data_IF_825471486081
#
_entry.id   IF_825471486081
#
_cell.length_a   1.000
_cell.length_b   1.000
_cell.length_c   1.000
_cell.angle_alpha   90.00
_cell.angle_beta   90.00
_cell.angle_gamma   90.00
#
_symmetry.space_group_name_H-M   'P 1'
#
loop_
_entity.id
_entity.type
_entity.pdbx_description
1 polymer ?
#
# COMPACT_ATOMS: atom_id res chain seq x y z
N UNK A 1 -71.81 -20.80 -29.71
CA UNK A 1 -71.60 -19.65 -30.93
C UNK A 1 -71.62 -18.24 -30.10
N UNK A 2 -71.34 -17.64 -30.20
CA UNK A 2 -70.43 -16.04 -30.28
C UNK A 2 -69.59 -15.03 -31.14
N UNK A 3 -69.54 -14.90 -31.64
CA UNK A 3 -68.27 -14.33 -32.96
C UNK A 3 -67.64 -13.32 -32.40
N UNK A 4 -66.90 -13.15 -32.29
CA UNK A 4 -65.78 -12.36 -32.27
C UNK A 4 -65.40 -11.82 -33.66
N UNK A 5 -66.05 -10.63 -33.97
CA UNK A 5 -65.62 -9.90 -35.21
C UNK A 5 -64.20 -9.25 -34.72
N UNK A 6 -63.35 -9.60 -36.16
CA UNK A 6 -62.38 -8.85 -36.42
C UNK A 6 -62.46 -7.61 -36.86
N UNK A 7 -62.09 -6.86 -35.97
CA UNK A 7 -61.40 -4.92 -37.03
C UNK A 7 -59.93 -5.17 -37.48
N UNK A 8 -60.57 -4.43 -38.78
CA UNK A 8 -59.24 -4.40 -39.71
C UNK A 8 -58.14 -3.20 -38.63
N UNK A 9 -57.15 -4.09 -38.77
CA UNK A 9 -56.07 -2.79 -38.12
C UNK A 9 -55.81 -1.99 -39.64
N UNK A 10 -55.54 -0.29 -38.74
CA UNK A 10 -55.66 0.72 -39.79
C UNK A 10 -54.17 0.60 -39.76
N UNK A 11 -53.54 0.21 -40.52
CA UNK A 11 -51.96 0.47 -41.00
C UNK A 11 -51.88 2.22 -41.40
N UNK A 12 -51.69 2.73 -40.13
CA UNK A 12 -51.25 4.24 -40.38
C UNK A 12 -50.11 4.05 -40.82
N UNK A 13 -49.72 5.04 -41.76
CA UNK A 13 -48.40 4.93 -42.69
C UNK A 13 -47.30 5.59 -41.84
N UNK A 14 -46.21 4.71 -41.54
CA UNK A 14 -44.65 5.39 -40.86
C UNK A 14 -44.83 6.96 -40.49
N UNK A 15 -44.76 7.18 -41.98
CA UNK A 15 -44.65 8.86 -41.84
C UNK A 15 -46.21 9.52 -41.17
N UNK A 16 -47.22 8.91 -41.19
CA UNK A 16 -48.36 9.46 -40.21
C UNK A 16 -47.74 9.70 -38.57
N UNK A 17 -46.65 8.80 -38.14
CA UNK A 17 -46.78 8.30 -36.56
C UNK A 17 -45.37 9.06 -36.21
N UNK A 18 -44.83 9.49 -37.26
CA UNK A 18 -43.24 10.50 -36.75
C UNK A 18 -43.67 11.79 -37.36
N UNK A 19 -45.30 11.94 -37.42
CA UNK A 19 -46.05 13.80 -37.67
C UNK A 19 -46.39 13.81 -36.34
N UNK A 20 -46.74 12.61 -35.51
CA UNK A 20 -47.52 13.08 -33.84
C UNK A 20 -46.48 12.94 -33.02
N UNK A 21 -45.05 12.57 -33.10
CA UNK A 21 -44.17 12.26 -32.50
C UNK A 21 -43.52 14.05 -31.68
N UNK A 22 -43.26 14.26 -30.78
CA UNK A 22 -42.23 15.41 -30.71
C UNK A 22 -40.86 15.57 -31.00
N UNK A 23 -40.71 16.48 -31.67
CA UNK A 23 -39.89 16.98 -32.38
C UNK A 23 -38.85 18.28 -31.92
N UNK A 24 -37.54 18.52 -31.79
CA UNK A 24 -36.58 19.47 -31.45
C UNK A 24 -36.72 20.14 -32.82
N UNK A 25 -37.34 21.43 -31.80
CA UNK A 25 -37.34 22.56 -33.33
C UNK A 25 -35.92 23.94 -32.93
N UNK A 26 -36.01 24.04 -32.00
CA UNK A 26 -35.10 24.67 -31.15
C UNK A 26 -33.92 24.40 -30.17
N UNK A 27 -32.89 25.04 -30.33
CA UNK A 27 -31.53 24.53 -29.42
C UNK A 27 -31.69 24.57 -27.59
N UNK A 28 -32.58 24.02 -27.28
CA UNK A 28 -32.74 24.03 -25.83
C UNK A 28 -34.22 23.51 -25.60
N UNK A 29 -34.80 23.15 -26.28
CA UNK A 29 -36.08 21.95 -25.64
C UNK A 29 -35.55 20.84 -24.85
N UNK A 30 -36.44 20.15 -24.55
CA UNK A 30 -36.75 18.98 -23.79
C UNK A 30 -35.92 17.65 -24.21
N UNK A 31 -35.47 17.69 -24.39
CA UNK A 31 -34.83 16.81 -25.63
C UNK A 31 -34.97 15.10 -25.47
N UNK A 32 -35.37 14.58 -26.73
CA UNK A 32 -35.89 13.32 -26.88
C UNK A 32 -35.97 12.39 -25.66
N UNK A 33 -34.64 12.15 -25.65
CA UNK A 33 -34.21 10.91 -24.86
C UNK A 33 -34.28 11.08 -23.21
N UNK A 34 -34.23 12.51 -22.68
CA UNK A 34 -34.91 12.91 -21.55
C UNK A 34 -35.88 11.64 -20.70
N UNK A 35 -37.48 11.68 -21.71
CA UNK A 35 -38.42 11.04 -21.26
C UNK A 35 -37.90 9.47 -21.00
N UNK A 36 -37.03 8.56 -21.09
CA UNK A 36 -36.69 7.01 -21.93
C UNK A 36 -36.20 6.39 -20.71
N UNK A 37 -37.04 5.37 -20.64
CA UNK A 37 -36.60 4.07 -20.18
C UNK A 37 -35.43 3.78 -20.46
N UNK A 38 -34.70 3.75 -19.16
CA UNK A 38 -32.94 3.49 -19.55
C UNK A 38 -32.42 1.94 -20.29
N UNK A 39 -33.39 0.99 -20.13
CA UNK A 39 -32.97 0.04 -20.71
C UNK A 39 -32.17 0.34 -22.03
N UNK A 40 -30.86 -0.10 -22.14
CA UNK A 40 -29.82 -0.05 -23.49
C UNK A 40 -29.74 -1.15 -24.24
N UNK A 41 -31.33 -2.22 -24.35
CA UNK A 41 -32.08 -3.11 -25.33
C UNK A 41 -32.67 -2.65 -26.15
N UNK A 42 -32.08 -2.73 -27.50
CA UNK A 42 -33.27 -2.32 -28.70
C UNK A 42 -33.92 -3.15 -28.58
N UNK A 43 -35.67 -2.42 -28.94
CA UNK A 43 -36.53 -3.88 -28.92
C UNK A 43 -36.68 -4.87 -29.51
N UNK A 44 -36.02 -6.24 -28.89
CA UNK A 44 -36.74 -7.14 -29.86
C UNK A 44 -37.59 -8.24 -29.83
N UNK A 45 -38.76 -8.06 -30.63
CA UNK A 45 -39.76 -9.20 -31.22
C UNK A 45 -40.74 -7.95 -32.12
N UNK A 46 -41.89 -8.43 -31.90
CA UNK A 46 -42.73 -7.86 -33.00
C UNK A 46 -44.07 -7.20 -31.85
N UNK A 47 -43.63 -6.93 -30.31
CA UNK A 47 -44.87 -6.74 -29.94
C UNK A 47 -44.07 -5.80 -29.02
N UNK A 48 -44.09 -4.76 -29.41
CA UNK A 48 -43.27 -3.15 -28.87
C UNK A 48 -43.95 -2.56 -28.43
N UNK A 49 -44.14 -1.46 -27.72
CA UNK A 49 -44.94 -0.47 -28.01
C UNK A 49 -44.50 0.90 -28.18
N UNK A 50 -44.92 1.56 -29.18
CA UNK A 50 -44.75 2.72 -30.09
C UNK A 50 -43.50 3.84 -29.81
N UNK A 51 -43.38 3.36 -28.28
CA UNK A 51 -42.54 4.71 -27.33
C UNK A 51 -41.19 3.56 -27.05
N UNK A 52 -41.26 2.78 -26.82
CA UNK A 52 -39.95 1.90 -26.71
C UNK A 52 -38.97 1.95 -28.23
N UNK A 53 -40.01 1.45 -29.31
CA UNK A 53 -39.33 1.54 -30.92
C UNK A 53 -38.76 3.15 -30.81
N UNK A 54 -39.59 4.32 -30.75
CA UNK A 54 -39.05 5.43 -31.16
C UNK A 54 -38.04 6.23 -30.23
N UNK A 55 -38.18 6.25 -28.83
CA UNK A 55 -37.59 6.50 -27.67
C UNK A 55 -36.73 5.50 -27.16
N UNK A 56 -35.47 5.44 -28.39
CA UNK A 56 -34.14 4.23 -27.69
C UNK A 56 -32.77 5.29 -27.06
N UNK A 57 -32.28 4.41 -26.33
CA UNK A 57 -30.73 5.07 -25.65
C UNK A 57 -29.94 5.89 -26.59
N UNK A 58 -29.55 6.70 -26.27
CA UNK A 58 -28.77 7.72 -27.17
C UNK A 58 -27.32 6.96 -27.32
N UNK A 59 -26.77 6.93 -28.60
CA UNK A 59 -25.50 6.59 -29.38
C UNK A 59 -24.49 6.58 -28.09
N UNK A 60 -23.31 6.31 -28.26
CA UNK A 60 -22.00 6.58 -27.77
C UNK A 60 -21.48 7.96 -28.10
N UNK A 61 -21.79 7.68 -29.34
CA UNK A 61 -21.21 9.16 -30.81
C UNK A 61 -22.32 10.15 -30.39
N UNK A 62 -23.27 10.06 -30.07
CA UNK A 62 -24.19 11.39 -29.81
C UNK A 62 -24.17 11.74 -28.60
N UNK A 63 -23.91 11.16 -27.20
CA UNK A 63 -23.30 11.46 -26.37
C UNK A 63 -22.30 12.22 -26.27
N UNK A 64 -21.41 12.02 -26.62
CA UNK A 64 -19.84 11.90 -26.47
C UNK A 64 -19.60 13.60 -27.44
N UNK A 65 -20.64 13.85 -28.44
CA UNK A 65 -20.96 15.02 -29.48
C UNK A 65 -21.48 16.07 -28.71
N UNK A 66 -21.95 16.05 -27.70
CA UNK A 66 -22.40 16.88 -26.63
C UNK A 66 -21.15 17.96 -25.62
N UNK A 67 -20.13 17.31 -26.19
CA UNK A 67 -19.02 18.34 -25.31
C UNK A 67 -18.98 19.73 -25.70
N UNK A 68 -19.15 20.95 -25.10
CA UNK A 68 -19.19 22.35 -25.43
C UNK A 68 -17.42 22.40 -26.02
N UNK A 69 -17.23 23.25 -26.72
CA UNK A 69 -16.21 23.64 -27.63
C UNK A 69 -15.08 23.60 -26.73
N UNK A 70 -15.30 24.99 -25.25
CA UNK A 70 -15.07 25.37 -24.43
C UNK A 70 -14.33 23.70 -23.62
N UNK A 71 -15.16 22.94 -23.56
CA UNK A 71 -14.74 21.51 -22.43
C UNK A 71 -14.13 20.88 -23.56
N UNK A 72 -14.22 20.65 -24.72
CA UNK A 72 -13.09 19.77 -25.64
C UNK A 72 -11.97 21.18 -25.46
N UNK A 73 -11.97 21.78 -25.75
CA UNK A 73 -10.34 22.62 -25.90
C UNK A 73 -10.02 22.40 -24.45
N UNK A 74 -10.27 22.68 -23.40
CA UNK A 74 -9.87 22.47 -22.05
C UNK A 74 -9.12 20.75 -21.74
N UNK A 75 -10.21 20.08 -22.07
CA UNK A 75 -10.03 18.31 -21.68
C UNK A 75 -8.50 18.24 -23.30
N UNK A 76 -8.53 18.66 -24.05
CA UNK A 76 -7.41 18.43 -24.93
C UNK A 76 -6.04 19.16 -24.18
N UNK A 77 -5.96 19.98 -23.67
CA UNK A 77 -5.13 20.59 -22.83
C UNK A 77 -4.74 20.24 -22.00
N UNK A 78 -5.53 19.94 -20.97
CA UNK A 78 -5.28 18.72 -20.03
C UNK A 78 -4.42 17.55 -20.48
N UNK A 79 -4.71 16.91 -21.09
CA UNK A 79 -4.49 15.57 -21.69
C UNK A 79 -3.00 15.75 -22.12
N UNK A 80 -2.92 17.09 -22.79
CA UNK A 80 -1.43 17.68 -23.35
C UNK A 80 -0.52 17.55 -22.07
N UNK A 81 -0.92 18.53 -21.38
CA UNK A 81 -0.26 18.45 -20.01
C UNK A 81 0.30 17.29 -19.39
N UNK A 82 -0.65 16.24 -19.04
CA UNK A 82 -0.40 15.02 -18.16
C UNK A 82 0.69 14.35 -19.07
N UNK A 83 0.82 13.83 -20.71
CA UNK A 83 1.61 13.79 -20.86
C UNK A 83 2.98 14.18 -21.34
N UNK A 84 3.14 15.36 -21.02
CA UNK A 84 4.17 16.23 -20.63
C UNK A 84 4.98 15.80 -19.61
N UNK A 85 3.91 16.00 -18.31
CA UNK A 85 4.61 15.77 -16.76
C UNK A 85 4.72 14.19 -16.83
N UNK A 86 4.05 13.15 -17.59
CA UNK A 86 4.89 11.80 -17.33
C UNK A 86 5.71 11.39 -18.25
N UNK A 87 6.52 12.09 -19.36
CA UNK A 87 7.74 12.35 -20.29
C UNK A 87 8.81 12.92 -19.59
N UNK A 88 8.60 14.06 -18.96
CA UNK A 88 9.38 14.45 -18.09
C UNK A 88 9.78 13.38 -16.57
N UNK A 89 8.94 12.79 -15.82
CA UNK A 89 9.34 12.15 -14.76
C UNK A 89 9.95 10.40 -15.85
N UNK A 90 9.44 10.21 -16.67
CA UNK A 90 10.88 9.10 -17.64
C UNK A 90 11.68 9.42 -17.13
N UNK A 91 12.38 11.04 -17.89
CA UNK A 91 13.69 11.17 -18.21
C UNK A 91 14.74 11.55 -16.57
N UNK A 92 13.63 11.47 -15.48
CA UNK A 92 14.29 11.57 -14.27
C UNK A 92 14.75 10.00 -13.55
N UNK A 93 14.21 8.95 -14.41
CA UNK A 93 14.64 7.65 -14.00
C UNK A 93 16.38 7.24 -14.54
N UNK A 94 17.08 7.88 -14.61
CA UNK A 94 18.19 7.45 -13.96
C UNK A 94 18.92 7.33 -12.99
N UNK A 95 18.54 5.86 -12.18
CA UNK A 95 19.15 5.12 -11.54
C UNK A 95 20.33 5.27 -11.38
N UNK A 96 20.41 6.38 -10.16
CA UNK A 96 22.39 6.75 -9.32
C UNK A 96 22.38 5.28 -8.55
N UNK A 97 22.72 4.76 -9.12
CA UNK A 97 23.20 3.44 -7.84
C UNK A 97 24.27 3.92 -6.93
N UNK A 98 23.91 4.38 -5.91
CA UNK A 98 24.24 4.81 -5.00
C UNK A 98 25.05 3.61 -4.25
N UNK A 99 26.36 4.06 -4.69
CA UNK A 99 27.37 2.40 -4.21
C UNK A 99 28.12 3.57 -3.20
N UNK A 100 27.74 2.97 -1.74
CA UNK A 100 28.77 3.39 -0.91
C UNK A 100 30.21 3.13 -1.07
N UNK A 101 31.45 4.04 -0.62
CA UNK A 101 32.66 3.46 -0.15
C UNK A 101 32.59 1.87 0.48
N UNK A 102 31.79 1.66 1.49
CA UNK A 102 31.70 0.79 1.84
C UNK A 102 31.48 -0.57 1.16
N UNK A 103 30.28 -0.44 0.94
CA UNK A 103 29.69 -1.67 -0.69
C UNK A 103 30.78 -1.69 -1.81
N UNK A 104 31.14 -0.70 -2.30
CA UNK A 104 32.01 -0.83 -3.12
C UNK A 104 33.73 -1.61 -2.71
N UNK A 105 33.92 -1.65 -1.48
CA UNK A 105 35.47 -2.31 -0.64
C UNK A 105 34.70 -3.52 -0.13
N UNK A 106 33.60 -3.46 0.54
CA UNK A 106 33.53 -4.35 1.91
C UNK A 106 32.96 -5.60 1.23
N UNK A 107 31.69 -5.65 0.62
CA UNK A 107 31.02 -6.36 -0.06
C UNK A 107 31.64 -7.50 -1.35
N UNK A 108 33.10 -7.12 -1.88
CA UNK A 108 33.61 -7.82 -2.75
C UNK A 108 33.74 -9.14 -2.42
N UNK A 109 33.51 -10.09 -3.25
CA UNK A 109 33.32 -11.53 -3.78
C UNK A 109 34.78 -11.66 -3.28
N UNK A 110 35.47 -12.28 -1.96
CA UNK A 110 37.01 -12.10 -1.34
C UNK A 110 37.81 -11.74 -0.92
N UNK A 111 36.72 -10.80 -0.07
CA UNK A 111 36.46 -9.85 1.46
C UNK A 111 37.14 -11.16 2.28
N UNK A 112 38.12 -11.10 3.05
CA UNK A 112 38.49 -12.18 4.08
C UNK A 112 38.70 -10.84 5.55
N UNK A 113 37.95 -10.65 6.42
CA UNK A 113 38.46 -9.73 7.52
C UNK A 113 39.59 -10.17 7.99
N UNK A 114 40.46 -9.64 8.39
CA UNK A 114 41.73 -10.00 9.12
C UNK A 114 41.30 -10.07 11.02
N UNK A 115 41.04 -11.15 10.91
CA UNK A 115 40.49 -11.72 12.60
C UNK A 115 41.77 -12.47 12.65
N UNK A 116 42.75 -11.58 12.23
CA UNK A 116 43.75 -12.10 12.93
C UNK A 116 44.87 -11.29 13.35
N UNK A 117 44.02 -9.95 13.46
CA UNK A 117 44.78 -8.35 13.94
C UNK A 117 45.62 -8.40 15.13
N UNK A 118 45.02 -9.62 16.02
CA UNK A 118 45.38 -9.93 17.91
C UNK A 118 46.52 -10.69 17.80
N UNK A 119 47.23 -11.29 16.56
CA UNK A 119 48.00 -12.31 16.68
C UNK A 119 49.50 -11.57 16.07
N UNK A 120 49.29 -10.14 15.24
CA UNK A 120 50.16 -9.67 14.51
C UNK A 120 51.08 -8.65 15.59
N UNK A 121 50.42 -8.06 16.77
CA UNK A 121 51.27 -7.31 17.89
C UNK A 121 51.38 -7.54 18.49
N UNK A 122 52.18 -9.07 19.09
CA UNK A 122 51.92 -9.46 20.58
C UNK A 122 52.38 -8.81 21.37
N UNK A 123 53.43 -8.15 21.10
CA UNK A 123 54.25 -7.04 21.97
C UNK A 123 52.89 -5.75 22.78
N UNK A 124 52.13 -5.64 21.50
CA UNK A 124 51.33 -4.32 21.96
C UNK A 124 50.55 -4.99 22.95
N UNK A 125 49.70 -6.26 22.77
CA UNK A 125 49.24 -6.92 23.54
C UNK A 125 49.54 -7.05 24.58
N UNK A 126 50.89 -7.53 25.42
CA UNK A 126 51.49 -7.29 26.40
C UNK A 126 51.76 -6.39 27.20
N UNK A 127 51.76 -4.86 26.60
CA UNK A 127 51.98 -3.71 27.05
C UNK A 127 50.90 -3.04 27.36
N UNK A 128 50.11 -3.20 26.60
CA UNK A 128 47.90 -3.18 27.13
C UNK A 128 47.38 -4.59 27.28
N UNK A 129 47.63 -5.50 28.23
CA UNK A 129 46.66 -6.23 28.27
C UNK A 129 45.32 -5.61 28.37
N UNK A 130 44.21 -5.65 26.64
CA UNK A 130 42.86 -5.48 27.01
C UNK A 130 42.41 -6.81 28.00
N UNK A 131 41.86 -5.50 29.23
CA UNK A 131 41.05 -6.20 30.16
C UNK A 131 40.60 -7.20 29.74
N UNK A 132 41.12 -8.61 30.37
CA UNK A 132 40.22 -9.82 30.38
C UNK A 132 39.95 -10.20 32.15
N UNK A 133 40.50 -9.19 32.84
CA UNK A 133 40.33 -9.18 34.16
C UNK A 133 38.68 -8.59 33.94
N UNK A 134 37.82 -8.85 35.52
CA UNK A 134 36.89 -8.22 35.68
C UNK A 134 37.00 -6.54 36.07
N UNK A 135 37.00 -5.72 35.59
CA UNK A 135 37.03 -4.24 36.20
C UNK A 135 37.13 -4.03 37.58
N UNK A 136 38.14 -3.31 37.80
CA UNK A 136 38.24 -2.65 39.11
C UNK A 136 37.31 -1.55 39.73
N UNK A 137 36.14 -2.16 40.21
CA UNK A 137 35.24 -0.37 40.27
C UNK A 137 34.91 -0.44 42.03
N UNK A 138 34.58 0.39 42.30
CA UNK A 138 34.31 1.16 43.75
C UNK A 138 33.83 -0.23 44.66
N UNK A 139 32.84 -0.61 44.16
CA UNK A 139 32.05 -2.30 44.28
C UNK A 139 32.65 -2.80 44.70
N UNK A 140 33.43 -3.74 43.65
CA UNK A 140 34.05 -4.60 43.79
C UNK A 140 35.50 -4.65 44.67
N UNK A 141 36.00 -3.90 44.51
CA UNK A 141 37.14 -3.31 46.01
C UNK A 141 36.90 -3.44 47.42
N UNK A 142 35.73 -2.64 47.45
CA UNK A 142 34.57 -2.89 48.69
C UNK A 142 34.72 -4.13 49.15
N UNK A 143 33.98 -5.17 48.02
CA UNK A 143 33.61 -6.12 48.23
C UNK A 143 34.75 -7.76 48.41
N UNK A 144 35.73 -7.06 47.62
CA UNK A 144 36.72 -7.94 47.86
C UNK A 144 37.49 -8.15 49.47
N UNK A 145 36.97 -6.82 49.60
CA UNK A 145 38.20 -6.22 51.37
C UNK A 145 36.85 -6.98 52.13
N UNK A 146 35.87 -6.65 52.19
CA UNK A 146 34.86 -7.23 52.97
C UNK A 146 33.74 -7.93 52.44
N UNK A 147 34.15 -9.29 52.32
CA UNK A 147 32.93 -9.95 51.37
C UNK A 147 31.74 -10.68 52.16
N UNK A 148 31.78 -9.81 53.36
CA UNK A 148 30.42 -10.48 54.35
C UNK A 148 29.66 -9.24 54.19
N UNK A 149 30.13 -7.67 53.27
CA UNK A 149 29.26 -6.68 53.94
C UNK A 149 28.06 -6.98 52.51
N UNK A 150 27.01 -7.13 52.68
CA UNK A 150 25.69 -6.44 51.57
C UNK A 150 26.10 -4.70 51.19
N UNK A 151 26.62 -5.29 49.88
CA UNK A 151 26.11 -3.75 49.35
C UNK A 151 24.25 -3.42 49.64
N UNK A 152 24.36 -1.35 49.46
CA UNK A 152 22.85 -1.07 49.88
C UNK A 152 22.25 -1.66 48.40
N UNK A 153 21.03 -2.23 48.68
CA UNK A 153 20.32 -2.27 47.40
C UNK A 153 20.40 -3.20 46.26
N UNK A 154 21.18 -4.17 47.25
CA UNK A 154 21.79 -5.56 46.55
C UNK A 154 21.55 -6.86 47.17
N UNK A 155 20.95 -8.02 46.39
CA UNK A 155 21.33 -9.13 47.10
C UNK A 155 22.50 -9.98 47.34
N UNK A 156 22.16 -10.98 48.59
CA UNK A 156 23.85 -11.30 48.90
C UNK A 156 24.49 -12.32 47.44
N UNK A 157 25.43 -11.52 47.07
CA UNK A 157 26.17 -11.87 45.94
C UNK A 157 26.49 -13.56 46.22
N UNK A 158 26.54 -14.37 45.04
CA UNK A 158 26.55 -15.23 44.73
C UNK A 158 27.83 -15.69 43.88
N UNK A 159 28.22 -15.40 43.39
CA UNK A 159 29.17 -15.62 41.90
C UNK A 159 30.56 -14.23 42.33
N UNK A 160 31.32 -14.57 43.19
CA UNK A 160 32.49 -13.42 43.05
C UNK A 160 33.34 -12.48 41.99
N UNK A 161 32.79 -13.46 40.18
CA UNK A 161 33.14 -12.62 39.09
C UNK A 161 32.03 -11.84 38.45
N UNK A 162 30.32 -11.91 39.08
CA UNK A 162 29.66 -11.05 38.77
C UNK A 162 28.65 -10.75 39.99
N UNK A 163 29.24 -9.96 40.41
CA UNK A 163 28.77 -9.02 41.71
C UNK A 163 27.36 -8.16 41.58
N UNK A 164 27.09 -7.96 40.14
CA UNK A 164 25.90 -7.04 39.81
C UNK A 164 24.98 -8.31 39.53
N UNK A 165 24.85 -9.56 39.84
CA UNK A 165 23.87 -10.82 39.14
C UNK A 165 23.06 -10.28 40.14
N UNK A 166 21.59 -10.06 39.13
CA UNK A 166 20.30 -9.93 39.91
C UNK A 166 20.13 -11.46 39.96
N UNK A 167 19.39 -11.18 41.57
CA UNK A 167 19.21 -12.69 42.13
C UNK A 167 17.43 -12.44 42.12
N UNK A 168 16.63 -12.86 41.72
CA UNK A 168 15.38 -13.02 41.72
C UNK A 168 14.51 -13.69 42.58
N UNK A 169 15.45 -14.90 42.74
CA UNK A 169 14.87 -16.26 43.68
C UNK A 169 13.88 -15.69 45.05
N UNK A 170 13.65 -14.79 45.62
CA UNK A 170 12.46 -13.86 46.24
C UNK A 170 11.44 -13.63 45.81
N UNK A 171 11.87 -12.85 44.28
CA UNK A 171 10.78 -12.03 43.89
C UNK A 171 10.01 -12.68 42.85
N UNK A 172 9.90 -14.19 42.94
CA UNK A 172 9.93 -14.81 41.55
C UNK A 172 8.38 -15.30 41.76
N UNK A 173 7.40 -15.36 40.99
CA UNK A 173 6.45 -16.18 41.58
C UNK A 173 6.32 -17.37 42.04
N UNK A 174 5.10 -17.86 42.64
CA UNK A 174 5.48 -19.06 43.18
C UNK A 174 4.90 -20.48 42.06
N UNK A 175 4.17 -19.94 41.09
CA UNK A 175 4.33 -20.84 39.80
C UNK A 175 5.41 -21.49 39.02
N UNK A 176 6.79 -20.36 39.55
CA UNK A 176 7.65 -20.46 38.67
C UNK A 176 9.44 -21.56 39.65
N UNK A 177 8.50 -22.83 39.88
CA UNK A 177 9.56 -23.44 40.42
C UNK A 177 10.55 -23.81 39.67
N UNK A 178 12.15 -23.34 40.19
CA UNK A 178 13.30 -23.83 39.83
C UNK A 178 13.27 -25.20 39.83
N UNK A 179 13.14 -25.67 38.60
CA UNK A 179 13.27 -27.33 38.51
C UNK A 179 14.87 -27.44 38.33
N UNK A 180 15.17 -27.68 39.53
CA UNK A 180 16.92 -28.26 39.64
C UNK A 180 16.20 -29.79 39.41
N UNK A 181 16.49 -30.22 37.84
CA UNK A 181 17.18 -31.82 37.58
C UNK A 181 18.15 -31.75 38.05
N UNK A 182 18.69 -32.64 39.22
CA UNK A 182 19.84 -33.09 39.42
C UNK A 182 20.48 -33.87 38.28
N UNK A 183 21.86 -33.38 37.85
CA UNK A 183 22.39 -34.54 37.11
C UNK A 183 23.12 -35.32 37.95
#
# INVERSE_FOLDING_TARGET
MKDCAKHPAKTDSLESLQAKCWQETYKGESRKWLIRDASGKSPQGPLCSTMKETYVSPSKEESEKNMGKRKEYLLKKFHEEAAAELKQSEDIQQTNDYCTEYDGNFKTKGFQPDDQFYMKDTEQFKEFPLYSSAPLTYYSYNQQKNPKDILPGLTRITDPQSIFKRNGQFSKPIAESLDYVEL
#
